data_IF_054264812738
#
_entry.id   IF_054264812738
#
_cell.length_a   1.000
_cell.length_b   1.000
_cell.length_c   1.000
_cell.angle_alpha   90.00
_cell.angle_beta   90.00
_cell.angle_gamma   90.00
#
_symmetry.space_group_name_H-M   'P 1'
#
loop_
_entity.id
_entity.type
_entity.pdbx_description
1 polymer ?
#
# COMPACT_ATOMS: atom_id res chain seq x y z
N UNK A 1 -17.41 5.47 -6.37
CA UNK A 1 -17.94 7.06 -5.86
C UNK A 1 -19.31 7.12 -4.96
N UNK A 2 -20.35 6.14 -5.96
CA UNK A 2 -21.51 6.49 -5.37
C UNK A 2 -21.93 5.42 -3.81
N UNK A 3 -20.88 4.26 -4.21
CA UNK A 3 -20.86 3.21 -2.67
C UNK A 3 -20.32 3.54 -1.93
N UNK A 4 -19.37 4.40 -1.84
CA UNK A 4 -18.76 4.74 -0.72
C UNK A 4 -19.66 5.86 -0.06
N UNK A 5 -19.98 7.07 -1.03
CA UNK A 5 -20.65 8.30 -0.33
C UNK A 5 -22.09 7.68 0.33
N UNK A 6 -22.91 6.44 0.15
CA UNK A 6 -23.82 5.35 0.75
C UNK A 6 -23.63 4.57 1.77
N UNK A 7 -21.98 4.33 2.10
CA UNK A 7 -21.72 3.84 3.14
C UNK A 7 -20.69 4.80 4.49
N UNK A 8 -20.59 6.13 4.06
CA UNK A 8 -19.51 6.47 5.23
C UNK A 8 -20.32 7.74 5.11
N UNK A 9 -21.37 8.34 4.77
CA UNK A 9 -22.37 9.26 4.58
C UNK A 9 -20.87 11.04 4.15
N UNK A 10 -19.79 10.67 4.17
CA UNK A 10 -18.50 11.36 3.68
C UNK A 10 -18.41 11.77 2.02
N UNK A 11 -17.47 13.01 2.28
CA UNK A 11 -17.14 13.02 0.41
C UNK A 11 -16.32 12.15 0.03
N UNK A 12 -16.90 11.13 -1.01
CA UNK A 12 -15.83 10.00 -1.67
C UNK A 12 -14.55 9.66 -1.72
N UNK A 13 -14.16 11.07 -2.55
CA UNK A 13 -13.04 11.71 -2.67
C UNK A 13 -12.13 11.82 -1.81
N UNK A 14 -12.43 12.59 -0.48
CA UNK A 14 -11.79 12.54 0.88
C UNK A 14 -11.13 11.11 1.47
N UNK A 15 -12.31 10.09 1.28
CA UNK A 15 -11.63 9.29 1.87
C UNK A 15 -10.94 8.09 1.08
N UNK A 16 -11.10 8.44 -0.42
CA UNK A 16 -10.00 7.84 -1.28
C UNK A 16 -8.90 8.61 -0.94
N UNK A 17 -8.15 10.03 -0.92
CA UNK A 17 -7.62 11.04 -0.69
C UNK A 17 -6.46 10.31 0.70
N UNK A 18 -7.44 10.02 1.74
CA UNK A 18 -6.97 9.41 3.03
C UNK A 18 -6.49 8.07 2.99
N UNK A 19 -7.31 7.64 2.20
CA UNK A 19 -6.62 5.75 1.85
C UNK A 19 -5.50 5.97 1.23
N UNK A 20 -5.04 6.13 0.05
CA UNK A 20 -3.92 6.88 -0.80
C UNK A 20 -2.84 7.00 0.26
N UNK A 21 -2.67 8.30 1.20
CA UNK A 21 -1.63 8.72 1.83
C UNK A 21 -1.53 7.61 3.22
N UNK A 22 -2.68 6.92 3.47
CA UNK A 22 -2.13 5.70 4.64
C UNK A 22 -1.63 4.49 3.92
N UNK A 23 -1.99 4.13 2.71
CA UNK A 23 -1.40 2.96 2.21
C UNK A 23 0.26 3.43 1.33
N UNK A 24 0.45 4.60 0.74
CA UNK A 24 1.68 5.24 0.60
C UNK A 24 2.98 4.60 1.43
N UNK A 25 3.70 3.93 0.84
CA UNK A 25 4.76 3.32 1.26
C UNK A 25 6.38 5.13 1.21
N UNK A 26 6.64 4.72 2.31
CA UNK A 26 7.75 5.91 2.17
C UNK A 26 9.55 5.23 1.62
N UNK A 27 9.52 4.20 2.51
CA UNK A 27 10.51 3.41 1.84
C UNK A 27 9.84 1.99 1.29
N UNK A 28 10.43 1.21 0.35
CA UNK A 28 10.13 -0.14 -0.43
C UNK A 28 11.66 -0.81 -0.30
N UNK A 29 11.68 -1.93 -0.55
CA UNK A 29 13.02 -2.86 -0.28
C UNK A 29 12.97 -3.02 -1.87
N UNK A 30 14.59 -3.12 -2.55
CA UNK A 30 14.83 -3.80 -3.73
C UNK A 30 15.71 -4.74 -3.57
N UNK A 31 15.66 -5.71 -4.31
CA UNK A 31 16.90 -6.56 -4.48
C UNK A 31 17.72 -6.61 -5.28
N UNK A 32 18.89 -6.47 -4.35
CA UNK A 32 20.24 -6.53 -4.83
C UNK A 32 21.50 -7.88 -4.64
N UNK A 33 22.00 -8.01 -5.86
CA UNK A 33 23.23 -8.84 -5.42
C UNK A 33 24.32 -8.16 -5.10
N UNK A 34 24.80 -8.44 -3.76
CA UNK A 34 26.57 -8.50 -3.49
C UNK A 34 27.20 -9.90 -3.24
N UNK A 35 28.09 -10.02 -3.34
CA UNK A 35 29.06 -10.99 -2.78
C UNK A 35 28.39 -12.51 -3.07
N UNK A 36 28.05 -12.54 -4.66
CA UNK A 36 27.26 -13.94 -4.92
C UNK A 36 25.73 -14.21 -4.55
N UNK A 37 25.28 -13.64 -3.18
CA UNK A 37 24.22 -13.28 -3.00
C UNK A 37 23.40 -12.47 -2.98
N UNK A 38 21.82 -12.91 -2.98
CA UNK A 38 20.78 -11.29 -3.53
C UNK A 38 20.26 -10.57 -1.77
N UNK A 39 20.36 -9.85 -1.52
CA UNK A 39 19.73 -8.94 -0.33
C UNK A 39 18.57 -8.27 -0.87
N UNK A 40 17.85 -7.94 0.23
CA UNK A 40 16.68 -6.62 0.45
C UNK A 40 17.38 -5.86 0.54
N UNK A 41 17.77 -4.86 -0.13
CA UNK A 41 18.34 -3.75 0.24
C UNK A 41 16.82 -2.15 0.66
N UNK A 42 17.02 -1.56 1.71
CA UNK A 42 15.89 -0.70 1.68
C UNK A 42 16.50 0.60 0.90
N UNK A 43 15.44 0.96 -0.15
CA UNK A 43 15.47 2.38 -0.43
C UNK A 43 14.22 3.36 -0.18
N UNK A 44 14.75 4.35 0.09
CA UNK A 44 13.73 5.56 -0.16
C UNK A 44 12.90 5.85 -1.37
N UNK A 45 11.54 5.59 -1.17
CA UNK A 45 11.00 6.13 -2.26
C UNK A 45 10.32 7.61 -2.79
N UNK A 46 10.71 8.21 -3.81
CA UNK A 46 9.78 9.46 -3.81
C UNK A 46 8.13 9.28 -3.91
N UNK A 47 7.33 10.32 -3.76
CA UNK A 47 6.35 10.71 -3.68
C UNK A 47 5.63 10.18 -4.55
N UNK A 48 5.55 10.53 -6.35
CA UNK A 48 4.94 9.79 -7.21
C UNK A 48 5.58 7.98 -7.49
N UNK A 49 6.25 7.37 -6.81
CA UNK A 49 6.43 6.47 -7.15
C UNK A 49 6.03 5.85 -5.46
N UNK A 50 5.55 6.46 -4.88
CA UNK A 50 4.82 5.43 -3.62
C UNK A 50 3.48 5.36 -3.83
N UNK A 51 2.92 6.95 -4.47
CA UNK A 51 1.66 7.18 -5.14
C UNK A 51 1.15 5.82 -5.83
N UNK A 52 2.24 5.42 -6.94
CA UNK A 52 1.26 4.43 -7.80
C UNK A 52 1.63 3.10 -6.91
N UNK A 53 2.79 2.78 -6.19
CA UNK A 53 2.79 1.64 -5.59
C UNK A 53 1.38 0.99 -4.61
N UNK A 54 0.74 2.26 -3.63
CA UNK A 54 -0.16 2.72 -3.37
C UNK A 54 -1.55 2.00 -3.76
N UNK A 55 -1.95 2.52 -4.88
CA UNK A 55 -2.88 2.77 -6.37
C UNK A 55 -2.67 0.59 -6.29
N UNK A 56 -1.24 0.55 -6.61
CA UNK A 56 -1.33 -0.90 -7.05
C UNK A 56 -1.54 -1.78 -6.11
N UNK A 57 -1.23 -1.62 -4.96
CA UNK A 57 -1.61 -2.42 -3.76
C UNK A 57 -3.01 -2.17 -3.35
N UNK A 58 -3.74 -1.34 -3.24
CA UNK A 58 -4.77 -1.30 -3.01
C UNK A 58 -5.60 -2.19 -4.38
N UNK A 59 -5.14 -2.20 -5.64
CA UNK A 59 -5.99 -2.68 -6.88
C UNK A 59 -5.66 -4.22 -6.45
N UNK A 60 -4.71 -4.53 -6.12
CA UNK A 60 -4.18 -6.25 -5.56
C UNK A 60 -4.95 -6.37 -4.37
N UNK A 61 -5.06 -5.84 -3.58
CA UNK A 61 -5.98 -6.27 -1.99
C UNK A 61 -7.75 -6.32 -2.53
N UNK A 62 -7.84 -5.24 -3.10
CA UNK A 62 -9.38 -5.45 -4.16
C UNK A 62 -9.81 -7.14 -4.35
N UNK A 63 -9.22 -6.89 -5.37
CA UNK A 63 -9.13 -7.87 -6.05
C UNK A 63 -9.11 -9.22 -5.45
N UNK A 64 -8.34 -9.28 -4.45
CA UNK A 64 -7.98 -11.07 -3.68
C UNK A 64 -9.45 -10.66 -2.70
N UNK A 65 -10.15 -9.76 -2.21
CA UNK A 65 -11.36 -9.63 -1.61
C UNK A 65 -12.49 -10.72 -2.18
N UNK A 66 -13.31 -11.63 -1.22
CA UNK A 66 -14.41 -12.21 -1.82
C UNK A 66 -15.33 -10.86 -1.81
N UNK A 67 -15.76 -11.16 -3.23
CA UNK A 67 -16.87 -10.21 -3.35
C UNK A 67 -17.66 -10.69 -4.46
N UNK A 68 -18.82 -9.61 -4.88
CA UNK A 68 -19.41 -9.88 -6.17
C UNK A 68 -19.25 -9.74 -7.02
N UNK A 69 -18.48 -7.82 -6.73
CA UNK A 69 -18.27 -7.02 -8.17
C UNK A 69 -16.84 -6.16 -7.43
N UNK A 70 -15.78 -5.97 -8.40
CA UNK A 70 -14.65 -5.19 -7.95
C UNK A 70 -15.43 -3.95 -7.77
N UNK A 71 -16.09 -3.20 -7.83
CA UNK A 71 -16.74 -1.96 -7.42
C UNK A 71 -17.29 -1.58 -6.06
N UNK A 72 -18.13 -3.02 -5.58
CA UNK A 72 -18.17 -3.23 -4.24
C UNK A 72 -16.39 -3.84 -3.02
N UNK A 73 -15.93 -4.22 -3.84
CA UNK A 73 -14.45 -4.63 -3.32
C UNK A 73 -13.82 -3.80 -2.93
N UNK A 74 -13.49 -2.99 -4.24
CA UNK A 74 -12.98 -1.29 -4.17
C UNK A 74 -13.20 -0.25 -3.45
N UNK A 75 -15.19 -0.18 -3.26
CA UNK A 75 -15.21 0.54 -2.18
C UNK A 75 -14.87 -0.02 -0.86
N UNK A 76 -15.16 -0.89 -0.19
CA UNK A 76 -15.34 -1.86 0.76
C UNK A 76 -13.02 -1.63 1.24
N UNK A 77 -12.54 -1.87 0.91
CA UNK A 77 -10.95 -2.16 0.80
C UNK A 77 -10.26 -0.41 1.02
N UNK A 78 -10.93 0.44 -0.07
CA UNK A 78 -10.87 1.85 0.34
C UNK A 78 -11.30 2.86 1.40
N UNK A 79 -12.55 2.54 1.79
CA UNK A 79 -12.89 2.28 3.55
C UNK A 79 -11.85 2.12 4.29
N UNK A 80 -11.77 0.90 4.18
CA UNK A 80 -10.87 0.15 5.59
C UNK A 80 -9.57 0.69 5.50
N UNK A 81 -9.03 0.85 4.16
CA UNK A 81 -7.53 1.64 4.46
C UNK A 81 -7.29 3.17 4.77
N UNK A 82 -8.83 3.84 4.61
CA UNK A 82 -8.76 5.01 5.36
C UNK A 82 -8.86 5.08 6.77
N UNK A 83 -9.45 3.86 7.39
CA UNK A 83 -9.51 3.79 8.65
C UNK A 83 -8.14 2.92 9.08
N UNK A 84 -6.77 2.77 8.69
CA UNK A 84 -5.86 2.44 8.96
C UNK A 84 -6.13 0.61 8.64
N UNK A 85 -6.90 0.22 8.19
CA UNK A 85 -6.94 -1.19 8.23
C UNK A 85 -7.09 -1.84 6.82
N UNK A 86 -7.20 -3.08 6.48
CA UNK A 86 -7.09 -4.10 5.15
C UNK A 86 -5.38 -4.54 4.73
N UNK A 87 -6.14 -4.98 3.37
CA UNK A 87 -4.88 -5.62 3.32
C UNK A 87 -4.08 -5.03 2.73
N UNK A 88 -4.01 -3.49 2.14
CA UNK A 88 -3.25 -2.66 1.45
C UNK A 88 -2.69 -2.20 2.43
N UNK A 89 -2.95 -1.70 3.75
CA UNK A 89 -2.01 -1.33 5.10
C UNK A 89 -1.20 -2.16 5.27
N UNK A 90 -1.94 -3.42 5.73
CA UNK A 90 -0.75 -4.78 6.29
C UNK A 90 0.59 -5.11 5.34
N UNK A 91 0.16 -4.81 3.90
CA UNK A 91 0.98 -4.82 2.97
C UNK A 91 2.15 -3.51 3.11
N UNK A 92 1.74 -2.29 3.24
CA UNK A 92 2.31 -1.36 3.76
C UNK A 92 3.15 -1.56 5.03
N UNK A 93 2.77 -2.08 6.06
CA UNK A 93 3.69 -2.39 7.63
C UNK A 93 4.61 -3.45 7.40
N UNK A 94 3.89 -4.78 6.20
CA UNK A 94 4.72 -5.73 5.98
C UNK A 94 6.56 -5.16 5.41
N UNK A 95 6.14 -3.92 4.35
CA UNK A 95 7.00 -3.76 3.73
C UNK A 95 8.09 -2.77 4.92
N UNK A 96 7.52 -1.76 5.67
CA UNK A 96 8.27 -0.86 6.53
C UNK A 96 9.10 -2.31 7.41
N UNK A 97 8.43 -3.27 7.80
CA UNK A 97 8.72 -4.16 9.07
C UNK A 97 10.46 -4.58 8.28
N UNK A 98 10.13 -4.88 6.56
CA UNK A 98 11.34 -5.59 5.99
C UNK A 98 12.29 -4.84 6.03
N UNK A 99 12.10 -3.53 6.02
CA UNK A 99 12.93 -2.53 5.55
C UNK A 99 14.08 -2.46 6.63
N UNK A 100 13.22 -2.51 7.96
CA UNK A 100 13.76 -1.91 8.99
C UNK A 100 14.66 -3.38 9.53
N UNK A 101 14.05 -4.40 9.12
CA UNK A 101 14.96 -5.48 9.77
C UNK A 101 16.09 -5.83 8.35
N UNK A 102 16.69 -5.07 7.41
CA UNK A 102 17.43 -4.57 6.44
C UNK A 102 18.13 -3.48 6.27
N UNK A 103 17.73 -2.98 7.28
CA UNK A 103 18.27 -1.76 7.72
C UNK A 103 20.11 -1.38 7.64
N UNK A 104 20.66 -2.51 7.86
CA UNK A 104 21.66 -3.06 7.59
C UNK A 104 22.58 -2.78 6.71
N UNK A 105 21.59 -3.77 5.51
CA UNK A 105 22.08 -3.11 3.87
C UNK A 105 21.64 -1.75 3.52
N UNK A 106 21.23 -1.03 4.07
CA UNK A 106 21.38 0.30 3.64
C UNK A 106 22.47 1.03 2.96
N UNK A 107 23.42 1.12 3.39
CA UNK A 107 24.54 1.12 3.17
C UNK A 107 25.10 0.55 1.08
N UNK A 108 24.20 -0.58 1.04
CA UNK A 108 24.25 -0.99 -0.20
C UNK A 108 23.02 -0.41 -1.97
N UNK A 109 23.01 0.81 -1.67
CA UNK A 109 21.79 1.57 -2.32
C UNK A 109 22.08 1.85 -3.78
#
# INVERSE_FOLDING_TARGET
MNKIQQKTETNPLSVLRQAIRGVTPDIAVKARRVGGSTHQVPIEIGSTQGKALAIRWLLGASRKRPGRNMAFELSSELVDAAKGSGDAIRKKEETHRMAEANRAFAHFR
#
